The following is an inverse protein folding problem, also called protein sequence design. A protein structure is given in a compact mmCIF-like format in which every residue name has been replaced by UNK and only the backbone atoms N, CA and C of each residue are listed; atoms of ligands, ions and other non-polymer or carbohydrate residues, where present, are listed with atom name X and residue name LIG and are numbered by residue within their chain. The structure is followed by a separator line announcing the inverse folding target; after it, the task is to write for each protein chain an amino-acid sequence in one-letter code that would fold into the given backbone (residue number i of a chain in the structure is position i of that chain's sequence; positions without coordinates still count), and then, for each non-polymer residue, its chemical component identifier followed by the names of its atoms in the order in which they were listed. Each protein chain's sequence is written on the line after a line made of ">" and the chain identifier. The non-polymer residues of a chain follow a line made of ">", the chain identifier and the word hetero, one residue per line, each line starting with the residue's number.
data_IF_841060691053
#
_entry.id   IF_841060691053
#
_cell.length_a   1.000
_cell.length_b   1.000
_cell.length_c   1.000
_cell.angle_alpha   90.00
_cell.angle_beta   90.00
_cell.angle_gamma   90.00
#
_symmetry.space_group_name_H-M   'P 1'
#
loop_
_entity.id
_entity.type
_entity.pdbx_description
1 polymer ?
#
# COMPACT_ATOMS: atom_id res chain seq x y z
N UNK A 1 -19.37 6.02 5.93
CA UNK A 1 -19.00 5.84 5.05
C UNK A 1 -17.77 5.06 5.71
N UNK A 2 -17.63 4.18 5.96
CA UNK A 2 -17.15 3.44 6.32
C UNK A 2 -15.32 3.61 5.92
N UNK A 3 -14.66 3.70 6.29
CA UNK A 3 -13.14 3.60 6.42
C UNK A 3 -12.63 2.94 5.75
N UNK A 4 -12.12 2.97 4.26
CA UNK A 4 -11.66 2.31 3.79
C UNK A 4 -10.11 1.98 4.55
N UNK A 5 -10.05 0.93 4.55
CA UNK A 5 -7.96 0.44 4.68
C UNK A 5 -7.66 0.55 3.36
N UNK A 6 -6.36 0.89 3.39
CA UNK A 6 -5.86 1.00 2.52
C UNK A 6 -4.26 -0.10 2.07
N UNK A 7 -5.23 -1.36 1.99
CA UNK A 7 -4.70 -2.11 2.05
C UNK A 7 -2.96 -2.41 1.05
N UNK A 8 -2.83 -1.37 -0.10
CA UNK A 8 -1.99 -2.11 -0.75
C UNK A 8 -1.03 -0.67 -0.44
N UNK A 9 -1.40 0.60 -0.08
CA UNK A 9 -0.75 1.11 1.36
C UNK A 9 0.26 0.77 2.13
N UNK A 10 -0.46 -0.21 2.69
CA UNK A 10 0.07 -0.48 4.11
C UNK A 10 0.79 -1.79 4.17
N UNK A 11 0.80 -2.74 2.98
CA UNK A 11 1.92 -3.59 2.08
C UNK A 11 2.80 -2.15 1.52
N UNK A 12 2.89 -1.84 1.18
CA UNK A 12 3.97 -0.90 0.54
C UNK A 12 5.03 0.12 1.77
N UNK A 13 4.11 -0.11 2.86
CA UNK A 13 5.14 0.68 3.83
C UNK A 13 5.74 -0.20 4.45
N UNK A 14 5.41 -1.68 4.62
CA UNK A 14 6.14 -3.12 5.22
C UNK A 14 7.16 -3.14 4.18
N UNK A 15 6.86 -2.98 3.64
CA UNK A 15 8.22 -3.79 1.88
C UNK A 15 9.37 -2.32 2.42
N UNK A 16 8.87 -1.24 2.79
CA UNK A 16 9.61 -0.09 2.76
C UNK A 16 10.34 0.15 4.09
N UNK A 17 9.93 -1.17 4.84
CA UNK A 17 10.66 -1.17 6.42
C UNK A 17 9.95 -0.57 7.57
N UNK A 18 8.95 -0.10 6.89
CA UNK A 18 7.97 0.15 8.12
C UNK A 18 7.36 -0.78 9.10
N UNK A 19 7.45 -0.48 10.29
CA UNK A 19 6.57 -1.24 11.32
C UNK A 19 4.75 -0.84 11.82
N UNK A 20 4.09 -1.65 12.19
CA UNK A 20 3.13 -1.32 12.13
C UNK A 20 3.45 -0.06 13.33
N UNK A 21 4.01 0.18 14.37
CA UNK A 21 3.68 1.53 14.87
C UNK A 21 4.37 2.57 14.56
N UNK A 22 4.58 2.61 13.18
CA UNK A 22 5.18 3.53 12.53
C UNK A 22 3.62 4.10 11.85
N UNK A 23 3.09 3.24 11.35
CA UNK A 23 2.10 3.46 10.05
C UNK A 23 1.11 3.66 11.14
N UNK A 24 0.60 3.41 11.91
CA UNK A 24 0.07 3.53 13.09
C UNK A 24 0.18 5.48 13.25
N UNK A 25 1.35 5.72 13.48
CA UNK A 25 1.46 7.11 14.01
C UNK A 25 1.45 8.00 12.12
N UNK A 26 1.25 7.16 11.11
CA UNK A 26 0.94 7.90 9.81
C UNK A 26 -0.87 8.04 9.48
N UNK A 27 -1.35 6.82 10.41
CA UNK A 27 -2.78 7.06 9.92
C UNK A 27 -3.20 6.33 11.47
N UNK A 28 -3.59 7.25 12.13
CA UNK A 28 -3.88 6.99 13.76
C UNK A 28 -5.29 6.77 13.92
N UNK A 29 -5.99 6.85 12.48
CA UNK A 29 -7.60 6.50 12.97
C UNK A 29 -7.61 4.85 12.82
N UNK A 30 -6.10 4.46 12.34
CA UNK A 30 -6.39 2.90 11.99
C UNK A 30 -5.95 2.16 13.79
N UNK A 31 -5.90 0.49 13.47
CA UNK A 31 -5.88 0.19 14.55
C UNK A 31 -5.09 -1.05 14.33
N UNK A 32 -4.00 -1.56 15.08
CA UNK A 32 -3.53 -2.69 14.66
C UNK A 32 -3.93 -3.65 14.40
N UNK A 33 -5.03 -4.12 14.65
CA UNK A 33 -5.74 -5.18 13.96
C UNK A 33 -5.96 -4.84 12.58
N UNK A 34 -6.68 -3.97 12.44
CA UNK A 34 -6.50 -3.30 10.99
C UNK A 34 -5.53 -3.41 10.13
N UNK A 35 -4.55 -3.31 10.62
CA UNK A 35 -3.47 -3.29 9.98
C UNK A 35 -3.08 -4.49 9.50
N UNK A 36 -2.98 -5.38 10.53
CA UNK A 36 -2.61 -6.67 10.67
C UNK A 36 -3.70 -7.37 9.60
N UNK A 37 -4.86 -7.06 9.28
CA UNK A 37 -6.05 -7.58 9.00
C UNK A 37 -5.43 -7.29 7.28
N UNK A 38 -4.68 -5.87 7.12
CA UNK A 38 -4.56 -5.63 6.30
C UNK A 38 -3.40 -6.61 5.58
N UNK A 39 -2.52 -6.68 6.21
CA UNK A 39 -1.49 -7.33 5.78
C UNK A 39 -1.76 -9.12 5.79
N UNK A 40 -2.49 -9.13 6.11
CA UNK A 40 -3.12 -10.65 6.12
C UNK A 40 -3.89 -10.49 4.68
N UNK A 41 -4.79 -9.95 4.51
CA UNK A 41 -4.99 -9.74 2.91
C UNK A 41 -3.94 -9.87 1.82
N UNK A 42 -3.08 -9.01 1.81
CA UNK A 42 -2.40 -8.57 1.22
C UNK A 42 -1.61 -10.17 0.75
N UNK A 43 -1.13 -10.45 1.72
CA UNK A 43 -0.15 -11.54 1.77
C UNK A 43 -1.22 -12.66 0.95
N UNK A 44 -2.64 -12.75 1.01
CA UNK A 44 -3.23 -13.97 0.81
C UNK A 44 -3.02 -13.69 -0.50
N UNK A 45 -3.23 -12.20 -1.37
CA UNK A 45 -3.45 -11.59 -2.57
C UNK A 45 -2.30 -11.51 -3.29
N UNK A 46 -1.12 -11.50 -2.98
CA UNK A 46 0.09 -11.20 -3.73
C UNK A 46 0.19 -10.56 -4.47
N UNK A 47 0.28 -11.54 -5.65
CA UNK A 47 0.08 -11.32 -7.29
C UNK A 47 -0.75 -9.97 -7.35
N UNK A 48 -2.02 -10.28 -6.72
CA UNK A 48 -3.47 -9.33 -7.29
C UNK A 48 -2.19 -7.73 -6.65
N UNK A 49 -1.68 -7.46 -5.68
CA UNK A 49 -1.86 -6.52 -4.76
C UNK A 49 0.03 -5.96 -5.17
N UNK A 50 0.68 -7.11 -5.77
CA UNK A 50 1.56 -6.43 -6.76
C UNK A 50 1.53 -5.78 -8.19
N UNK A 51 0.74 -6.57 -8.67
CA UNK A 51 0.18 -6.31 -9.88
C UNK A 51 -0.51 -4.59 -9.85
N UNK A 52 -1.20 -4.74 -8.98
CA UNK A 52 -1.45 -3.11 -8.72
C UNK A 52 -0.69 -1.89 -8.69
N UNK A 53 0.47 -2.53 -7.84
CA UNK A 53 1.34 -1.68 -7.83
C UNK A 53 2.25 -0.93 -8.86
N UNK A 54 2.62 -2.00 -9.85
CA UNK A 54 3.07 -2.21 -10.96
C UNK A 54 2.06 -1.22 -11.71
N UNK A 55 1.23 -1.56 -11.96
CA UNK A 55 0.49 -0.86 -12.81
C UNK A 55 0.04 1.08 -12.25
N UNK A 56 0.21 0.93 -10.87
CA UNK A 56 0.39 2.60 -11.13
C UNK A 56 1.71 3.03 -11.04
N UNK A 57 2.40 2.23 -11.06
CA UNK A 57 4.14 2.47 -11.15
C UNK A 57 4.30 3.11 -12.84
N UNK A 58 4.00 2.09 -13.60
CA UNK A 58 3.49 2.52 -14.81
C UNK A 58 3.07 3.84 -15.20
N UNK A 59 1.63 3.98 -15.18
CA UNK A 59 1.15 5.28 -15.18
C UNK A 59 2.03 5.96 -14.74
N UNK A 60 2.19 5.97 -13.75
CA UNK A 60 2.89 7.29 -13.34
C UNK A 60 3.69 7.87 -14.27
N UNK A 61 4.91 6.73 -14.26
CA UNK A 61 5.79 7.04 -15.30
C UNK A 61 5.53 7.61 -16.30
N UNK A 62 4.53 6.75 -17.09
CA UNK A 62 3.92 7.59 -18.37
C UNK A 62 4.10 9.08 -18.13
N UNK A 63 2.64 9.12 -17.38
CA UNK A 63 2.96 10.88 -16.93
C UNK A 63 3.50 11.54 -16.83
N UNK A 64 4.63 10.94 -16.34
CA UNK A 64 5.69 11.80 -15.29
C UNK A 64 6.94 12.23 -16.94
N UNK A 65 7.15 10.56 -17.81
CA UNK A 65 8.02 10.55 -17.66
C UNK A 65 7.96 11.20 -19.43
N UNK A 66 7.90 11.65 -19.73
CA UNK A 66 7.36 11.64 -20.26
C UNK A 66 8.71 11.88 -21.56
N UNK A 67 8.79 12.16 -21.77
CA UNK A 67 9.40 12.01 -22.48
C UNK A 67 10.38 12.51 -22.78
N UNK A 68 11.23 13.11 -22.15
CA UNK A 68 11.82 13.65 -22.19
C UNK A 68 13.03 13.20 -22.42
N UNK A 69 13.06 12.46 -22.31
CA UNK A 69 13.38 12.18 -22.48
C UNK A 69 13.83 11.78 -23.16
#
# INVERSE_FOLDING_TARGET
>A
MGTRIPVRLVYQRTQAGDTVETILQAYPHLTPAQIHDALSYAYDHLAEIEQEIRREDQAYEHGKTQPSH
#
